data_IF_022796420421
#
_entry.id   IF_022796420421
#
_cell.length_a   1.000
_cell.length_b   1.000
_cell.length_c   1.000
_cell.angle_alpha   90.00
_cell.angle_beta   90.00
_cell.angle_gamma   90.00
#
_symmetry.space_group_name_H-M   'P 1'
#
loop_
_entity.id
_entity.type
_entity.pdbx_description
1 polymer ?
#
# COMPACT_ATOMS: atom_id res chain seq x y z
N UNK A 1 -13.00 -5.05 27.00
CA UNK A 1 -12.50 -6.28 26.02
C UNK A 1 -11.53 -6.07 25.22
N UNK A 2 -10.32 -6.12 25.05
CA UNK A 2 -9.53 -6.26 24.41
C UNK A 2 -10.09 -5.94 22.63
N UNK A 3 -9.42 -5.15 21.76
CA UNK A 3 -9.85 -4.78 20.47
C UNK A 3 -9.27 -6.38 20.01
N UNK A 4 -10.01 -7.24 19.00
CA UNK A 4 -9.57 -8.77 18.30
C UNK A 4 -8.94 -7.76 16.98
N UNK A 5 -8.06 -7.80 16.78
CA UNK A 5 -6.79 -8.12 15.17
C UNK A 5 -6.64 -8.87 14.61
N UNK A 6 -6.84 -8.76 13.57
CA UNK A 6 -6.38 -10.00 12.31
C UNK A 6 -4.97 -9.56 11.89
N UNK A 7 -4.28 -10.26 11.45
CA UNK A 7 -3.14 -9.64 10.64
C UNK A 7 -2.61 -10.51 9.17
N UNK A 8 -2.61 -9.85 8.19
CA UNK A 8 -2.97 -10.13 6.99
C UNK A 8 -1.44 -9.97 6.66
N UNK A 9 -0.71 -11.46 6.01
CA UNK A 9 0.97 -10.63 5.62
C UNK A 9 1.60 -10.13 6.95
N UNK A 10 1.46 -10.99 8.13
CA UNK A 10 2.18 -10.57 9.27
C UNK A 10 3.65 -10.92 9.60
N UNK A 11 3.93 -11.81 8.14
CA UNK A 11 5.76 -12.24 8.27
C UNK A 11 6.29 -10.92 7.43
N UNK A 12 5.20 -9.98 6.92
CA UNK A 12 5.92 -8.91 6.42
C UNK A 12 6.37 -7.76 7.38
N UNK A 13 6.79 -6.48 6.43
CA UNK A 13 7.24 -5.59 7.41
C UNK A 13 5.89 -4.87 7.98
N UNK A 14 5.19 -4.76 7.25
CA UNK A 14 3.80 -4.02 8.07
C UNK A 14 3.53 -5.07 9.09
N UNK A 15 3.38 -6.13 8.88
CA UNK A 15 3.02 -7.04 10.04
C UNK A 15 3.45 -7.63 11.08
N UNK A 16 4.68 -7.21 10.56
CA UNK A 16 5.98 -7.58 11.71
C UNK A 16 5.56 -6.32 13.03
N UNK A 17 5.60 -4.84 11.93
CA UNK A 17 5.10 -3.84 12.85
C UNK A 17 3.99 -3.77 13.72
N UNK A 18 2.84 -4.28 13.51
CA UNK A 18 1.19 -4.13 13.54
C UNK A 18 1.49 -5.34 15.17
N UNK A 19 2.36 -6.65 14.91
CA UNK A 19 2.79 -7.24 15.91
C UNK A 19 3.44 -6.75 17.13
N UNK A 20 4.17 -5.68 16.86
CA UNK A 20 5.12 -4.99 17.75
C UNK A 20 4.43 -3.85 18.46
N UNK A 21 3.51 -3.24 18.09
CA UNK A 21 2.16 -2.52 18.33
C UNK A 21 1.37 -3.18 19.66
N UNK A 22 1.12 -4.11 18.90
CA UNK A 22 -0.10 -5.29 19.69
C UNK A 22 0.64 -5.82 20.75
N UNK A 23 2.08 -5.89 20.98
CA UNK A 23 2.68 -6.87 21.99
C UNK A 23 2.88 -6.13 23.62
N UNK A 24 3.18 -4.39 22.61
CA UNK A 24 3.02 -3.19 23.52
C UNK A 24 1.90 -2.69 24.22
N UNK A 25 0.83 -3.05 23.75
CA UNK A 25 -0.68 -3.00 23.86
C UNK A 25 -1.35 -4.15 24.59
N UNK A 26 -0.93 -5.36 25.18
CA UNK A 26 -1.49 -6.06 25.51
C UNK A 26 -3.49 -6.50 26.35
N UNK A 27 -3.42 -5.25 26.64
CA UNK A 27 -4.81 -4.99 27.64
C UNK A 27 -5.89 -4.44 26.39
N UNK A 28 -5.25 -3.73 25.58
CA UNK A 28 -5.83 -2.91 24.07
C UNK A 28 -6.32 -3.78 23.31
N UNK A 29 -5.55 -5.07 22.95
CA UNK A 29 -5.78 -5.68 21.87
C UNK A 29 -5.11 -7.03 21.70
N UNK A 30 -6.13 -8.02 21.08
CA UNK A 30 -6.10 -9.54 20.98
C UNK A 30 -5.62 -9.63 19.79
N UNK A 31 -4.89 -10.67 19.77
CA UNK A 31 -4.55 -11.08 18.00
C UNK A 31 -5.37 -12.39 17.33
N UNK A 32 -6.07 -12.40 16.98
CA UNK A 32 -7.46 -13.48 16.91
C UNK A 32 -6.82 -14.21 15.57
N UNK A 33 -6.28 -13.69 14.90
CA UNK A 33 -5.98 -14.45 13.18
C UNK A 33 -3.94 -13.53 12.95
N UNK A 34 -3.80 -14.55 12.27
CA UNK A 34 -2.28 -14.59 11.88
C UNK A 34 -2.45 -14.87 10.10
N UNK A 35 -1.60 -14.54 9.21
CA UNK A 35 -2.31 -14.93 7.67
C UNK A 35 -0.62 -14.13 7.39
N UNK A 36 -0.49 -15.50 6.21
CA UNK A 36 1.17 -15.23 5.14
C UNK A 36 0.82 -15.94 4.30
N UNK A 37 1.68 -16.06 2.91
CA UNK A 37 1.58 -16.47 1.85
C UNK A 37 2.55 -17.75 2.20
N UNK A 38 3.74 -17.66 2.51
CA UNK A 38 4.66 -18.74 2.58
C UNK A 38 5.64 -19.10 3.23
N UNK A 39 5.99 -17.54 4.24
CA UNK A 39 6.73 -17.81 5.31
C UNK A 39 6.16 -18.84 6.74
N UNK A 40 6.71 -20.24 6.75
CA UNK A 40 6.16 -20.77 7.33
C UNK A 40 6.74 -20.40 8.48
N UNK A 41 8.18 -20.85 8.69
CA UNK A 41 9.01 -20.88 10.16
C UNK A 41 8.25 -18.96 11.22
N UNK A 42 8.45 -18.46 10.17
CA UNK A 42 7.99 -16.91 11.07
C UNK A 42 6.26 -16.76 11.41
N UNK A 43 5.62 -17.19 10.75
CA UNK A 43 4.21 -17.51 10.89
C UNK A 43 3.98 -17.98 12.27
N UNK A 44 4.76 -19.76 12.30
CA UNK A 44 4.74 -20.45 13.53
C UNK A 44 5.20 -19.70 14.58
N UNK A 45 6.24 -19.24 14.23
CA UNK A 45 6.86 -18.51 15.71
C UNK A 45 5.72 -17.08 16.42
N UNK A 46 5.39 -16.32 15.14
CA UNK A 46 4.54 -15.38 15.32
C UNK A 46 2.96 -15.99 16.34
N UNK A 47 2.67 -17.18 15.47
CA UNK A 47 1.63 -18.14 16.17
C UNK A 47 1.99 -18.49 18.12
N UNK A 48 3.09 -19.08 17.71
CA UNK A 48 3.62 -19.38 19.21
C UNK A 48 3.37 -18.51 19.91
N UNK A 49 3.96 -17.33 19.88
CA UNK A 49 3.66 -15.95 20.73
C UNK A 49 2.53 -15.19 20.76
N UNK A 50 1.88 -15.11 19.75
CA UNK A 50 0.49 -14.55 20.41
C UNK A 50 -0.48 -15.38 20.52
N UNK A 51 -0.71 -16.55 20.37
CA UNK A 51 -1.34 -17.66 20.43
C UNK A 51 -2.92 -17.43 19.71
N UNK A 52 -2.97 -17.04 18.56
CA UNK A 52 -4.22 -16.78 17.53
C UNK A 52 -5.17 -17.90 17.89
N UNK A 53 -6.35 -17.65 17.84
CA UNK A 53 -7.58 -18.21 17.20
C UNK A 53 -7.50 -19.44 16.25
N UNK A 54 -6.69 -18.99 15.05
CA UNK A 54 -6.49 -19.28 13.39
C UNK A 54 -5.17 -18.90 13.22
N UNK A 55 -4.91 -19.76 12.16
CA UNK A 55 -3.58 -19.47 11.10
C UNK A 55 -3.93 -19.42 9.62
N UNK A 56 -3.98 -18.74 9.15
CA UNK A 56 -3.86 -18.87 7.61
C UNK A 56 -2.51 -19.02 6.57
N UNK A 57 -2.40 -19.86 5.81
CA UNK A 57 -1.13 -19.76 4.71
C UNK A 57 -1.85 -20.18 2.99
N UNK A 58 -1.24 -19.48 2.67
CA UNK A 58 -2.05 -19.07 1.17
C UNK A 58 -1.76 -20.88 0.38
N UNK A 59 -0.35 -21.10 0.14
CA UNK A 59 0.20 -22.63 -0.05
C UNK A 59 -0.16 -23.24 0.88
N UNK A 60 -1.53 -24.49 0.18
CA UNK A 60 -2.02 -25.17 1.18
C UNK A 60 -1.16 -26.35 0.82
N UNK A 61 -0.01 -26.50 0.14
CA UNK A 61 1.13 -27.60 0.09
C UNK A 61 2.26 -27.66 1.51
N UNK A 62 1.85 -26.46 2.71
CA UNK A 62 2.70 -25.88 3.52
C UNK A 62 1.79 -26.48 4.87
N UNK A 63 0.74 -26.69 4.73
CA UNK A 63 -0.30 -27.24 6.20
C UNK A 63 0.16 -28.34 7.12
N UNK A 64 1.08 -29.43 6.06
CA UNK A 64 1.33 -30.78 6.78
C UNK A 64 2.78 -30.25 7.52
N UNK A 65 3.44 -28.88 7.22
CA UNK A 65 4.25 -28.90 7.68
C UNK A 65 4.07 -27.84 8.94
N UNK A 66 2.87 -26.85 8.74
CA UNK A 66 2.48 -25.67 9.40
C UNK A 66 2.12 -26.65 11.10
N UNK A 67 0.82 -27.54 9.97
CA UNK A 67 0.48 -28.43 11.99
C UNK A 67 1.78 -29.32 12.48
N UNK A 68 2.81 -29.23 12.24
CA UNK A 68 3.86 -29.85 12.98
C UNK A 68 4.57 -28.34 14.05
N UNK A 69 4.46 -27.38 13.51
CA UNK A 69 5.21 -26.53 14.23
C UNK A 69 4.27 -25.79 15.09
N UNK A 70 2.71 -25.39 14.76
CA UNK A 70 1.78 -25.25 15.85
C UNK A 70 0.91 -25.91 16.84
N UNK A 71 0.89 -25.48 17.85
CA UNK A 71 -0.43 -26.31 19.05
C UNK A 71 -1.73 -26.69 18.72
N UNK A 72 -2.12 -27.57 18.32
CA UNK A 72 -3.22 -28.70 18.04
C UNK A 72 -4.54 -27.95 18.29
N UNK A 73 -4.46 -26.72 19.33
CA UNK A 73 -5.94 -26.07 19.34
C UNK A 73 -6.15 -24.84 18.34
N UNK A 74 -4.71 -24.34 17.21
CA UNK A 74 -5.10 -23.21 16.71
C UNK A 74 -5.35 -23.66 15.28
N UNK A 75 -6.67 -23.34 14.76
CA UNK A 75 -7.39 -23.57 13.54
C UNK A 75 -6.18 -23.17 12.58
N UNK A 76 -5.79 -24.39 11.18
CA UNK A 76 -5.22 -24.05 10.27
C UNK A 76 -6.41 -23.40 8.76
N UNK A 77 -6.44 -22.32 8.57
CA UNK A 77 -7.16 -22.36 7.15
C UNK A 77 -5.80 -22.67 5.79
N UNK A 78 -6.14 -23.10 4.92
CA UNK A 78 -5.44 -22.68 3.62
C UNK A 78 -5.97 -22.74 2.49
N UNK A 79 -5.08 -22.39 1.33
CA UNK A 79 -5.83 -22.21 -0.20
C UNK A 79 -5.94 -20.56 -0.21
N UNK A 80 -6.28 -19.94 -1.84
CA UNK A 80 -6.64 -19.22 -2.09
C UNK A 80 -7.38 -17.80 -1.40
N UNK A 81 -8.45 -18.20 -0.82
CA UNK A 81 -9.23 -17.56 0.43
C UNK A 81 -9.05 -17.64 2.10
N UNK A 82 -8.05 -18.40 1.86
CA UNK A 82 -7.95 -18.35 3.43
C UNK A 82 -7.29 -17.20 4.13
N UNK A 83 -6.34 -16.50 3.32
CA UNK A 83 -6.44 -15.13 4.41
C UNK A 83 -7.18 -14.33 4.17
N UNK A 84 -8.74 -14.12 3.50
CA UNK A 84 -9.84 -13.41 3.24
C UNK A 84 -10.59 -14.04 4.66
N UNK A 85 -11.21 -15.18 4.68
CA UNK A 85 -11.77 -15.84 6.03
C UNK A 85 -11.13 -15.55 6.92
N UNK A 86 -9.56 -15.59 7.04
CA UNK A 86 -8.90 -15.16 8.36
C UNK A 86 -9.09 -13.60 9.02
N UNK A 87 -9.30 -13.07 7.71
CA UNK A 87 -9.43 -11.47 8.08
C UNK A 87 -10.84 -11.04 8.53
N UNK A 88 -11.71 -11.68 8.42
CA UNK A 88 -13.37 -11.76 9.14
C UNK A 88 -13.10 -11.12 10.46
N UNK A 89 -12.57 -12.39 11.04
CA UNK A 89 -12.38 -13.08 12.32
C UNK A 89 -12.41 -11.66 13.41
N UNK A 90 -11.43 -10.71 13.25
CA UNK A 90 -11.20 -9.00 14.01
C UNK A 90 -11.98 -8.07 13.67
N UNK A 91 -12.47 -7.65 14.59
CA UNK A 91 -12.97 -6.69 14.85
C UNK A 91 -12.45 -5.72 13.90
N UNK A 92 -10.92 -5.47 13.96
CA UNK A 92 -10.26 -4.45 13.00
C UNK A 92 -9.25 -5.60 12.48
N UNK A 93 -9.02 -5.82 10.39
CA UNK A 93 -7.76 -5.92 10.03
C UNK A 93 -6.93 -5.57 9.45
N UNK A 94 -5.60 -5.74 9.80
CA UNK A 94 -4.59 -4.99 8.59
C UNK A 94 -4.31 -5.82 7.89
N UNK A 95 -4.60 -5.03 6.58
CA UNK A 95 -4.00 -5.80 5.10
C UNK A 95 -2.27 -5.42 4.65
N UNK A 96 -1.45 -6.09 5.37
CA UNK A 96 0.02 -6.05 4.76
C UNK A 96 0.05 -7.12 3.30
N UNK A 97 -0.51 -7.36 3.12
CA UNK A 97 -0.60 -8.86 1.79
C UNK A 97 -0.04 -7.54 0.20
N UNK A 98 1.44 -7.77 -0.24
CA UNK A 98 1.74 -7.35 -1.02
C UNK A 98 0.76 -7.53 -2.68
N UNK A 99 1.05 -6.57 -3.28
CA UNK A 99 0.28 -6.37 -4.41
C UNK A 99 -1.26 -6.64 -5.20
N UNK A 100 -1.52 -7.28 -5.66
CA UNK A 100 -3.06 -7.57 -6.21
C UNK A 100 -3.66 -8.86 -5.15
N UNK A 101 -3.21 -9.29 -4.57
CA UNK A 101 -3.20 -10.42 -3.70
C UNK A 101 -4.05 -9.95 -2.65
N UNK A 102 -3.92 -9.20 -2.20
CA UNK A 102 -4.49 -8.11 -1.21
C UNK A 102 -5.92 -8.08 -1.19
N UNK A 103 -6.31 -8.10 -2.63
CA UNK A 103 -8.28 -7.38 -2.76
C UNK A 103 -9.08 -8.22 -2.03
N UNK A 104 -8.97 -9.96 -2.37
CA UNK A 104 -9.75 -10.55 -1.45
C UNK A 104 -9.93 -9.97 0.03
N UNK A 105 -8.29 -10.03 0.73
CA UNK A 105 -8.95 -9.44 1.78
C UNK A 105 -9.63 -7.96 2.55
N UNK A 106 -9.26 -7.32 1.18
CA UNK A 106 -9.83 -5.97 1.43
C UNK A 106 -11.24 -5.77 1.31
N UNK A 107 -11.64 -6.72 0.43
CA UNK A 107 -13.52 -7.22 0.44
C UNK A 107 -13.71 -8.32 1.65
N UNK A 108 -13.29 -8.91 1.67
CA UNK A 108 -13.75 -9.94 2.97
C UNK A 108 -14.49 -9.01 3.99
N UNK A 109 -13.04 -8.20 4.59
CA UNK A 109 -13.08 -7.54 5.67
C UNK A 109 -14.34 -6.08 5.82
N UNK A 110 -14.10 -5.89 4.37
CA UNK A 110 -15.47 -4.88 4.50
C UNK A 110 -16.82 -4.80 4.02
N UNK A 111 -16.96 -5.73 3.48
CA UNK A 111 -18.14 -7.02 2.92
C UNK A 111 -18.47 -7.39 4.80
N UNK A 112 -17.75 -7.70 5.75
CA UNK A 112 -18.45 -8.35 6.90
C UNK A 112 -18.31 -7.16 8.06
N UNK A 113 -18.36 -6.05 7.57
CA UNK A 113 -19.03 -4.58 7.93
C UNK A 113 -17.59 -4.48 9.19
N UNK A 114 -16.34 -4.43 9.20
CA UNK A 114 -15.39 -4.53 10.00
C UNK A 114 -14.51 -3.85 9.48
N UNK A 115 -13.51 -3.23 10.23
CA UNK A 115 -12.59 -2.18 10.33
C UNK A 115 -11.40 -2.85 9.38
N UNK A 116 -10.95 -2.12 8.75
CA UNK A 116 -9.50 -2.15 7.61
C UNK A 116 -8.84 -1.40 7.78
N UNK A 117 -7.34 -1.49 8.34
CA UNK A 117 -6.88 -0.78 8.40
C UNK A 117 -5.38 -1.27 7.31
N UNK A 118 -5.84 -0.69 5.91
CA UNK A 118 -4.86 -0.73 4.25
C UNK A 118 -3.68 -0.26 4.38
N UNK A 119 -2.74 -1.52 4.26
CA UNK A 119 -1.39 -1.10 3.51
C UNK A 119 -1.12 -1.43 2.27
N UNK A 120 -2.42 -2.22 2.17
CA UNK A 120 -2.34 -2.96 0.52
C UNK A 120 -3.00 -1.80 -0.23
N UNK A 121 -2.22 -1.01 -1.05
CA UNK A 121 -2.86 0.05 -2.05
C UNK A 121 -3.49 -0.26 -3.41
N UNK A 122 -3.16 -1.41 -3.35
CA UNK A 122 -2.96 -2.09 -4.97
C UNK A 122 -4.54 -2.66 -4.99
N UNK A 123 -5.25 -2.73 -4.05
CA UNK A 123 -6.71 -3.38 -3.74
C UNK A 123 -7.73 -1.86 -4.37
N UNK A 124 -6.56 -0.51 -3.86
CA UNK A 124 -7.88 0.20 -3.90
C UNK A 124 -7.52 0.66 -5.78
N UNK A 125 -6.44 0.31 -6.04
CA UNK A 125 -5.34 1.02 -7.51
C UNK A 125 -6.64 0.18 -8.41
N UNK A 126 -6.39 -1.03 -8.25
CA UNK A 126 -7.23 -2.12 -9.41
C UNK A 126 -8.39 -2.26 -9.17
N UNK A 127 -9.09 -2.22 -8.24
CA UNK A 127 -10.71 -2.13 -7.77
C UNK A 127 -11.32 -0.86 -7.22
N UNK A 128 -10.63 0.18 -7.68
CA UNK A 128 -11.46 1.25 -6.45
C UNK A 128 -13.19 1.28 -6.55
N UNK A 129 -13.88 0.96 -7.99
CA UNK A 129 -14.80 1.60 -7.92
C UNK A 129 -16.01 0.46 -7.23
N UNK A 130 -15.22 -1.49 -7.22
CA UNK A 130 -15.81 -2.54 -6.38
C UNK A 130 -15.56 -2.08 -5.29
N UNK A 131 -14.37 -1.45 -4.57
CA UNK A 131 -14.02 -1.22 -2.85
C UNK A 131 -15.24 -0.22 -2.74
N UNK A 132 -15.24 0.63 -3.10
CA UNK A 132 -16.27 1.74 -2.89
C UNK A 132 -18.02 0.89 -2.22
N UNK A 133 -18.28 -0.03 -3.15
CA UNK A 133 -19.88 -0.48 -3.13
C UNK A 133 -19.26 -1.33 -1.45
N UNK A 134 -18.33 -2.08 -1.34
CA UNK A 134 -18.34 -2.80 -0.24
C UNK A 134 -17.71 -1.64 1.05
N UNK A 135 -17.62 -0.79 1.39
CA UNK A 135 -17.07 0.65 2.07
C UNK A 135 -18.64 1.13 2.70
N UNK A 136 -19.42 0.74 1.98
CA UNK A 136 -20.97 1.22 2.02
C UNK A 136 -21.78 0.17 3.05
N UNK A 137 -20.73 -1.16 3.51
CA UNK A 137 -21.42 -1.73 4.45
C UNK A 137 -21.38 -0.85 5.76
N UNK A 138 -22.73 -1.33 6.29
CA UNK A 138 -22.89 -0.95 7.47
C UNK A 138 -21.81 -1.24 8.30
N UNK A 139 -21.31 -0.13 9.52
CA UNK A 139 -19.83 -0.85 10.03
C UNK A 139 -18.76 -0.77 9.77
N UNK A 140 -18.24 -1.34 8.58
CA UNK A 140 -17.65 -1.02 7.60
C UNK A 140 -16.55 0.72 7.85
N UNK A 141 -15.20 0.30 8.16
CA UNK A 141 -13.92 1.48 8.16
C UNK A 141 -13.04 1.16 7.45
N UNK A 142 -13.03 2.01 6.48
CA UNK A 142 -11.44 1.74 5.72
C UNK A 142 -10.45 3.35 6.52
N UNK A 143 -9.17 2.43 6.98
CA UNK A 143 -8.36 3.85 7.80
C UNK A 143 -7.26 3.20 6.66
N UNK A 144 -6.45 4.31 6.06
CA UNK A 144 -5.14 4.18 5.15
C UNK A 144 -4.13 3.74 6.10
N UNK A 145 -3.15 3.05 6.00
CA UNK A 145 -2.04 2.75 6.70
C UNK A 145 -0.73 3.01 6.01
N UNK A 146 -0.78 3.53 4.53
CA UNK A 146 0.15 4.02 4.00
C UNK A 146 0.16 5.45 4.58
N UNK A 147 1.87 6.11 4.28
CA UNK A 147 1.82 7.19 5.70
C UNK A 147 0.84 8.26 5.19
N UNK A 148 1.43 9.06 3.21
CA UNK A 148 0.93 9.39 2.96
C UNK A 148 -0.61 9.78 3.18
N UNK A 149 -1.13 9.00 2.99
CA UNK A 149 -2.39 8.91 2.82
C UNK A 149 -3.35 9.10 4.65
N UNK A 150 -2.75 8.27 5.16
CA UNK A 150 -3.14 8.13 6.84
C UNK A 150 -3.03 10.02 7.15
N UNK A 151 -1.54 10.29 7.00
CA UNK A 151 -1.35 11.96 6.80
C UNK A 151 -2.72 12.77 6.85
N UNK A 152 -2.86 12.65 5.28
CA UNK A 152 -4.50 13.35 4.53
C UNK A 152 -5.39 13.42 5.89
N UNK A 153 -5.90 11.95 5.84
CA UNK A 153 -6.77 11.01 6.55
C UNK A 153 -6.84 12.25 8.01
N UNK A 154 -5.93 12.13 8.95
CA UNK A 154 -5.75 12.92 9.64
C UNK A 154 -5.68 14.69 9.64
N UNK A 155 -5.39 15.16 8.43
CA UNK A 155 -6.32 16.80 8.16
C UNK A 155 -7.30 16.97 7.96
N UNK A 156 -8.05 15.94 7.37
CA UNK A 156 -9.43 15.96 7.06
C UNK A 156 -10.02 16.17 8.36
N UNK A 157 -9.71 15.15 9.29
CA UNK A 157 -10.64 15.35 10.22
C UNK A 157 -10.65 16.70 11.26
N UNK A 158 -9.07 17.73 11.09
CA UNK A 158 -9.34 19.18 11.29
C UNK A 158 -10.57 19.90 11.07
N UNK A 159 -10.95 19.47 10.12
CA UNK A 159 -12.27 20.08 9.20
C UNK A 159 -13.57 19.06 9.13
N UNK A 160 -14.72 19.50 9.58
CA UNK A 160 -16.14 18.58 9.11
C UNK A 160 -16.58 19.18 8.14
N UNK A 161 -16.20 19.82 7.13
CA UNK A 161 -17.13 19.98 5.68
C UNK A 161 -15.90 19.85 4.44
N UNK A 162 -16.00 18.58 4.29
CA UNK A 162 -15.17 17.99 3.11
C UNK A 162 -15.19 19.01 1.41
N UNK A 163 -16.57 19.54 1.27
CA UNK A 163 -16.58 20.67 0.45
C UNK A 163 -15.47 21.96 0.40
N UNK A 164 -14.98 22.37 1.57
CA UNK A 164 -14.07 23.04 1.94
C UNK A 164 -12.34 22.66 1.59
N UNK A 165 -12.16 21.20 0.95
CA UNK A 165 -10.98 21.15 0.18
C UNK A 165 -10.83 21.39 -0.88
N UNK A 166 -9.24 21.78 -1.08
CA UNK A 166 -9.34 22.93 -2.39
C UNK A 166 -8.44 21.51 -2.96
N UNK A 167 -7.33 21.34 -2.15
CA UNK A 167 -6.44 20.18 -3.07
C UNK A 167 -5.60 19.69 -1.91
N UNK A 168 -5.19 18.26 -2.49
CA UNK A 168 -4.25 17.48 -1.66
C UNK A 168 -2.47 17.81 -2.25
N UNK A 169 -1.38 17.90 -1.23
CA UNK A 169 -0.04 17.96 -1.56
C UNK A 169 0.03 16.38 -0.99
N UNK A 170 0.47 15.83 -1.81
CA UNK A 170 1.49 14.12 -1.50
C UNK A 170 2.68 14.73 -1.77
N UNK A 171 3.78 14.34 -0.48
CA UNK A 171 4.78 14.36 -0.25
C UNK A 171 5.57 13.27 -0.92
N UNK A 172 7.10 13.01 -1.62
CA UNK A 172 7.83 12.28 -2.31
C UNK A 172 9.27 12.52 -1.49
N UNK A 173 9.82 11.00 -0.47
CA UNK A 173 11.24 11.29 -0.60
C UNK A 173 11.85 11.83 -1.82
N UNK A 174 11.23 11.43 -2.99
CA UNK A 174 12.30 11.76 -4.31
C UNK A 174 12.64 10.06 -4.72
N UNK A 175 12.81 9.36 -3.67
CA UNK A 175 14.05 7.69 -4.02
C UNK A 175 15.12 8.05 -4.51
N UNK A 176 16.15 7.23 -4.55
CA UNK A 176 17.47 7.36 -4.61
C UNK A 176 18.09 7.77 -5.57
N UNK A 177 17.27 8.16 -6.68
CA UNK A 177 17.37 8.83 -8.15
C UNK A 177 17.30 10.51 -8.16
N UNK A 178 16.88 11.18 -7.37
CA UNK A 178 16.38 12.15 -7.05
C UNK A 178 18.01 13.54 -7.31
N UNK A 179 17.44 14.04 -8.43
CA UNK A 179 18.82 14.77 -9.10
C UNK A 179 19.60 14.70 -10.06
N UNK A 180 19.50 13.23 -10.81
CA UNK A 180 19.95 12.30 -11.32
C UNK A 180 19.19 12.71 -12.92
N UNK A 181 20.10 12.92 -14.27
CA UNK A 181 19.97 12.78 -15.22
C UNK A 181 19.62 11.88 -15.95
N UNK A 182 18.31 11.88 -16.69
CA UNK A 182 17.97 10.62 -17.60
C UNK A 182 19.37 9.63 -18.24
N UNK A 183 20.45 10.60 -18.61
CA UNK A 183 21.72 9.80 -18.92
C UNK A 183 22.43 8.50 -18.21
N UNK A 184 22.18 9.20 -16.78
CA UNK A 184 23.05 8.76 -15.71
C UNK A 184 22.56 7.61 -15.59
N UNK A 185 20.80 7.38 -15.34
CA UNK A 185 20.14 6.32 -15.25
C UNK A 185 20.01 4.94 -16.36
N UNK A 186 20.86 5.08 -17.20
CA UNK A 186 20.99 3.69 -18.21
C UNK A 186 21.71 2.91 -17.68
N UNK A 187 22.05 2.81 -16.64
CA UNK A 187 22.72 1.71 -16.40
C UNK A 187 22.62 1.26 -14.80
N UNK A 188 21.62 1.77 -14.90
CA UNK A 188 21.30 1.49 -13.02
C UNK A 188 20.83 0.13 -12.34
N UNK A 189 21.95 -0.55 -11.87
CA UNK A 189 21.48 -1.60 -11.32
C UNK A 189 20.73 -1.58 -10.21
N UNK A 190 19.96 -3.29 -10.22
CA UNK A 190 18.90 -3.76 -9.06
C UNK A 190 19.51 -3.13 -7.43
N UNK A 191 20.35 -3.45 -7.36
CA UNK A 191 21.17 -3.20 -6.02
C UNK A 191 21.15 -1.63 -6.20
N UNK A 192 20.95 -0.33 -6.58
CA UNK A 192 21.54 0.71 -6.46
C UNK A 192 20.18 1.06 -6.14
N UNK A 193 19.08 0.55 -7.40
CA UNK A 193 17.39 0.61 -6.84
C UNK A 193 16.75 0.50 -5.50
N UNK A 194 17.24 -0.39 -4.87
CA UNK A 194 16.89 -1.10 -3.60
C UNK A 194 17.81 -0.49 -2.65
N UNK A 195 18.73 0.35 -2.55
CA UNK A 195 19.15 1.30 -1.87
C UNK A 195 18.16 2.62 -1.69
N UNK A 196 17.29 2.46 -1.14
CA UNK A 196 16.42 3.86 -0.25
C UNK A 196 17.24 4.49 0.17
N UNK A 197 17.56 5.60 0.53
CA UNK A 197 17.83 7.08 1.55
C UNK A 197 17.38 6.50 2.66
N UNK A 198 15.86 6.75 2.66
CA UNK A 198 15.06 6.58 3.92
C UNK A 198 14.72 5.48 4.46
N UNK A 199 13.96 4.94 3.70
CA UNK A 199 12.84 3.91 3.85
C UNK A 199 13.13 2.37 3.79
N UNK A 200 13.18 1.61 5.09
CA UNK A 200 13.59 0.23 4.54
C UNK A 200 12.04 -0.69 4.24
N UNK A 201 12.42 -0.54 3.15
CA UNK A 201 11.08 -1.30 2.65
C UNK A 201 10.97 -2.91 1.94
N UNK A 202 10.46 -3.53 1.24
CA UNK A 202 10.44 -4.83 0.37
C UNK A 202 10.59 -4.10 -1.22
N UNK A 203 11.50 -5.32 -1.79
CA UNK A 203 12.37 -4.90 -3.47
C UNK A 203 11.03 -4.16 -4.40
N UNK A 204 9.82 -4.67 -4.25
CA UNK A 204 8.81 -3.86 -5.32
C UNK A 204 8.29 -2.56 -5.31
N UNK A 205 8.17 -2.40 -3.80
CA UNK A 205 7.97 -0.75 -3.19
C UNK A 205 9.06 0.47 -2.97
N UNK A 206 10.42 -0.48 -3.14
CA UNK A 206 11.69 -0.10 -3.18
C UNK A 206 12.01 0.51 -4.61
N UNK A 207 11.86 -0.55 -5.60
CA UNK A 207 11.94 -0.22 -7.34
C UNK A 207 10.88 0.95 -7.58
N UNK A 208 9.66 0.70 -6.99
CA UNK A 208 8.79 2.02 -7.49
C UNK A 208 8.59 3.27 -7.36
N UNK A 209 9.42 3.39 -5.70
CA UNK A 209 9.73 4.59 -4.89
C UNK A 209 11.08 4.98 -6.49
N UNK A 210 12.14 4.56 -6.75
CA UNK A 210 13.36 4.51 -7.74
C UNK A 210 12.09 5.20 -8.94
N UNK A 211 11.65 4.90 -8.97
CA UNK A 211 10.96 5.08 -10.70
C UNK A 211 9.92 6.11 -10.44
N UNK A 212 9.46 6.82 -9.43
CA UNK A 212 8.37 7.53 -8.64
C UNK A 212 6.81 6.93 -8.94
N UNK A 213 7.04 5.78 -9.16
CA UNK A 213 5.60 5.25 -9.43
C UNK A 213 4.92 4.50 -8.48
N UNK A 214 5.77 4.65 -7.29
CA UNK A 214 5.12 4.36 -5.57
C UNK A 214 4.05 5.50 -5.34
N UNK A 215 4.69 7.03 -5.92
CA UNK A 215 3.57 8.11 -5.57
C UNK A 215 2.93 8.42 -6.77
N UNK A 216 3.08 7.96 -7.88
CA UNK A 216 1.95 7.53 -8.72
C UNK A 216 0.58 6.92 -8.39
N UNK A 217 1.10 5.49 -8.09
CA UNK A 217 -0.05 4.92 -7.53
C UNK A 217 -1.02 5.34 -6.08
N UNK A 218 0.14 5.99 -5.42
CA UNK A 218 -0.46 7.15 -4.15
C UNK A 218 -1.33 8.14 -4.83
N UNK A 219 -1.12 8.49 -5.59
CA UNK A 219 -2.08 9.41 -6.45
C UNK A 219 -3.52 8.95 -6.89
N UNK A 220 -3.29 7.46 -7.41
CA UNK A 220 -4.33 7.10 -7.51
C UNK A 220 -5.54 6.48 -6.36
N UNK A 221 -4.55 6.20 -5.54
CA UNK A 221 -5.04 5.57 -3.88
C UNK A 221 -5.94 6.92 -3.16
N UNK A 222 -5.02 8.37 -3.67
CA UNK A 222 -5.71 8.98 -2.86
C UNK A 222 -7.32 9.74 -3.55
N UNK A 223 -7.20 9.72 -4.87
CA UNK A 223 -8.41 10.08 -5.97
C UNK A 223 -9.34 8.58 -5.08
N UNK A 224 -9.52 7.67 -4.91
CA UNK A 224 -10.17 6.51 -4.31
C UNK A 224 -10.64 6.51 -2.99
N UNK A 225 -9.96 6.92 -2.37
CA UNK A 225 -10.43 7.06 -0.92
C UNK A 225 -10.60 8.06 -0.31
N UNK A 226 -10.58 9.25 -1.15
CA UNK A 226 -11.14 10.72 -0.57
C UNK A 226 -11.92 11.49 -1.43
N UNK A 227 -11.99 10.65 -2.92
CA UNK A 227 -12.92 11.50 -3.85
C UNK A 227 -12.89 12.43 -4.19
N UNK A 228 -11.04 12.86 -4.32
CA UNK A 228 -10.45 14.42 -5.23
C UNK A 228 -10.50 14.31 -6.62
N UNK A 229 -10.13 15.11 -6.84
CA UNK A 229 -10.21 15.27 -8.81
C UNK A 229 -8.70 15.28 -8.53
N UNK A 230 -8.37 14.29 -10.16
CA UNK A 230 -6.78 14.48 -9.92
C UNK A 230 -6.18 15.59 -10.24
N UNK A 231 -6.90 16.53 -11.36
CA UNK A 231 -5.93 17.69 -11.38
C UNK A 231 -6.31 18.53 -9.91
N UNK A 232 -6.48 18.13 -8.96
CA UNK A 232 -6.78 18.79 -7.24
C UNK A 232 -5.96 17.72 -6.42
N UNK A 233 -4.95 16.84 -7.01
CA UNK A 233 -3.66 16.03 -6.32
C UNK A 233 -2.89 16.83 -6.93
N UNK A 234 -1.65 17.51 -6.05
CA UNK A 234 -0.33 17.93 -6.28
C UNK A 234 0.67 16.82 -5.66
N UNK A 235 1.95 16.77 -6.37
CA UNK A 235 2.96 16.28 -5.74
C UNK A 235 4.20 16.92 -5.49
N UNK A 236 4.67 16.89 -4.16
CA UNK A 236 5.89 17.46 -4.31
C UNK A 236 6.77 17.04 -3.64
N UNK A 237 8.28 16.95 -4.29
CA UNK A 237 9.57 15.77 -3.57
C UNK A 237 9.48 16.87 -1.64
N UNK A 238 9.80 16.07 -0.86
CA UNK A 238 10.08 16.45 0.43
C UNK A 238 11.22 15.45 1.07
N UNK A 239 12.61 15.55 0.54
CA UNK A 239 13.70 14.49 1.07
C UNK A 239 13.61 13.57 2.42
N UNK A 240 13.31 14.83 3.34
CA UNK A 240 13.57 14.37 5.10
C UNK A 240 12.55 13.44 5.20
N UNK A 241 11.37 13.63 4.55
CA UNK A 241 10.52 12.70 4.75
C UNK A 241 9.08 12.81 6.36
N UNK A 242 9.88 13.82 6.64
CA UNK A 242 9.15 14.85 7.97
C UNK A 242 7.25 15.11 7.50
N UNK A 243 7.08 15.92 6.73
CA UNK A 243 6.04 16.32 6.21
C UNK A 243 5.54 15.24 5.71
N UNK A 244 4.48 14.19 5.88
CA UNK A 244 4.21 13.11 5.08
C UNK A 244 3.00 13.38 3.87
N UNK A 245 1.74 14.66 4.35
CA UNK A 245 1.22 14.79 3.28
C UNK A 245 0.36 16.02 3.89
N UNK A 246 0.25 16.88 2.91
CA UNK A 246 -0.78 18.24 3.24
C UNK A 246 -2.19 18.33 2.43
N UNK A 247 -2.73 19.55 3.05
CA UNK A 247 -4.36 19.61 2.60
C UNK A 247 -4.84 21.00 2.69
N UNK A 248 -4.66 21.37 1.39
CA UNK A 248 -5.29 22.85 1.49
C UNK A 248 -6.58 22.88 1.29
N UNK A 249 -7.31 23.74 2.05
CA UNK A 249 -8.56 24.76 2.21
C UNK A 249 -9.01 25.76 1.38
N UNK A 250 -10.20 25.83 0.94
CA UNK A 250 -10.74 26.82 0.32
C UNK A 250 -10.66 28.34 0.10
N UNK A 251 -9.80 28.62 1.55
CA UNK A 251 -9.77 29.83 2.54
C UNK A 251 -8.15 30.14 1.91
N UNK A 252 -7.65 29.04 1.35
CA UNK A 252 -6.00 29.14 0.99
C UNK A 252 -5.18 28.41 2.48
N UNK A 253 -5.64 27.76 3.66
CA UNK A 253 -4.96 27.49 4.83
C UNK A 253 -4.70 25.94 4.75
N UNK A 254 -3.20 25.66 4.37
CA UNK A 254 -2.98 24.68 4.39
C UNK A 254 -2.20 23.59 5.43
N UNK A 255 -3.04 22.53 6.05
CA UNK A 255 -2.87 21.74 7.13
C UNK A 255 -2.09 20.09 6.81
N UNK A 256 -0.38 20.47 7.28
CA UNK A 256 0.66 19.29 7.29
C UNK A 256 0.44 18.53 8.63
N UNK A 257 0.28 17.27 8.08
CA UNK A 257 0.69 16.07 9.00
C UNK A 257 1.83 15.59 8.85
N UNK A 258 2.90 15.95 10.39
CA UNK A 258 4.01 15.66 10.51
C UNK A 258 4.92 15.10 11.69
N UNK A 259 5.78 13.87 11.39
CA UNK A 259 5.80 12.68 12.32
C UNK A 259 7.29 12.27 11.96
N UNK A 260 8.26 11.22 12.37
CA UNK A 260 9.08 10.82 12.25
C UNK A 260 8.94 9.78 11.09
N UNK A 261 9.61 9.08 9.86
CA UNK A 261 9.00 8.16 8.93
C UNK A 261 8.87 6.80 10.20
N UNK A 262 8.23 6.55 10.53
CA UNK A 262 7.64 5.41 11.07
C UNK A 262 6.58 5.12 10.97
N UNK A 263 6.00 3.71 10.28
CA UNK A 263 4.71 3.02 9.75
C UNK A 263 4.22 2.41 11.11
N UNK A 264 4.97 2.35 12.42
CA UNK A 264 4.56 2.35 13.60
C UNK A 264 3.15 2.98 14.25
N UNK A 265 3.28 4.41 13.48
CA UNK A 265 2.27 5.69 13.92
C UNK A 265 1.54 5.29 12.92
N UNK A 266 1.23 5.03 11.69
CA UNK A 266 0.12 4.15 10.56
C UNK A 266 -0.42 3.27 11.13
N UNK A 267 0.03 2.75 11.38
CA UNK A 267 -0.71 1.51 11.40
C UNK A 267 -1.59 1.36 13.46
N UNK A 268 -0.80 2.31 13.92
CA UNK A 268 -1.60 2.45 15.37
C UNK A 268 -2.31 3.79 15.44
N UNK A 269 -2.56 4.31 14.09
CA UNK A 269 -3.42 5.06 13.87
C UNK A 269 -4.29 4.22 13.73
N UNK A 270 -4.71 3.54 12.28
CA UNK A 270 -6.09 2.43 12.27
C UNK A 270 -6.12 1.85 13.08
N UNK A 271 -5.35 1.02 14.28
CA UNK A 271 -5.55 0.21 15.28
C UNK A 271 -6.69 1.32 15.97
N UNK A 272 -5.96 2.57 17.00
CA UNK A 272 -6.71 3.11 17.69
C UNK A 272 -7.99 3.95 17.57
N UNK A 273 -7.95 4.42 16.39
CA UNK A 273 -8.74 5.55 15.70
C UNK A 273 -10.38 4.96 16.42
N UNK A 274 -11.24 6.08 16.37
CA UNK A 274 -11.01 7.47 16.60
C UNK A 274 -9.88 8.04 17.27
N UNK A 275 -9.56 7.38 18.35
CA UNK A 275 -8.34 7.89 19.25
C UNK A 275 -7.17 7.94 18.59
N UNK A 276 -5.69 8.01 19.80
CA UNK A 276 -4.67 7.96 19.66
C UNK A 276 -4.25 6.75 19.96
N UNK A 277 -2.75 5.87 19.86
CA UNK A 277 -1.93 5.42 20.86
C UNK A 277 -2.05 5.87 21.99
N UNK A 278 -1.60 5.05 23.49
CA UNK A 278 -0.90 5.72 24.46
C UNK A 278 0.43 5.39 24.40
N UNK A 279 1.09 4.60 23.15
CA UNK A 279 2.47 4.50 23.10
C UNK A 279 2.86 5.29 22.38
N UNK A 280 3.84 6.45 22.02
CA UNK A 280 5.04 7.04 21.38
C UNK A 280 5.78 5.87 20.30
N UNK A 281 5.80 6.61 18.60
CA UNK A 281 6.50 5.95 18.17
C UNK A 281 7.45 6.95 17.15
N UNK A 282 8.32 7.47 17.89
CA UNK A 282 9.24 8.84 17.62
C UNK A 282 8.78 10.02 17.61
N UNK A 283 9.12 10.94 18.41
CA UNK A 283 8.39 12.44 18.49
C UNK A 283 9.61 13.02 17.30
N UNK A 284 9.10 14.13 17.06
CA UNK A 284 10.17 15.24 16.34
C UNK A 284 11.12 15.95 17.27
N UNK A 285 12.68 15.46 17.22
CA UNK A 285 13.15 16.87 17.71
C UNK A 285 13.48 17.73 17.30
N UNK A 286 12.67 19.17 17.68
CA UNK A 286 12.47 20.31 17.30
C UNK A 286 13.76 21.09 17.99
N UNK A 287 14.64 20.91 17.84
CA UNK A 287 15.80 21.18 18.40
C UNK A 287 17.17 21.00 17.14
N UNK A 288 16.68 19.99 17.24
CA UNK A 288 17.42 19.37 15.89
C UNK A 288 16.51 19.55 14.15
N UNK A 289 15.40 19.69 14.48
CA UNK A 289 14.78 19.68 12.63
C UNK A 289 14.69 21.66 12.51
N UNK A 290 15.57 21.88 11.69
CA UNK A 290 15.80 23.78 11.91
C UNK A 290 15.54 24.07 10.19
N UNK A 291 15.30 22.85 9.21
CA UNK A 291 14.67 23.19 7.64
C UNK A 291 13.93 21.54 7.29
N UNK A 292 13.37 22.44 6.28
CA UNK A 292 12.40 21.17 5.25
C UNK A 292 12.14 21.87 4.10
N UNK A 293 12.61 20.80 3.24
CA UNK A 293 13.27 21.36 2.01
C UNK A 293 11.96 21.02 1.01
N UNK A 294 10.94 21.72 0.09
CA UNK A 294 9.93 21.15 -0.83
C UNK A 294 10.54 21.04 -1.90
N UNK A 295 11.06 20.07 -3.22
CA UNK A 295 11.39 20.39 -4.62
C UNK A 295 10.24 20.32 -5.87
N UNK A 296 9.97 20.26 -6.46
CA UNK A 296 9.01 19.94 -7.62
C UNK A 296 9.64 18.30 -8.28
N UNK A 297 8.93 17.42 -8.59
CA UNK A 297 9.69 15.97 -8.81
C UNK A 297 9.81 16.16 -10.35
N UNK A 298 10.83 15.85 -11.00
CA UNK A 298 11.30 16.17 -12.66
C UNK A 298 10.40 14.72 -12.99
N UNK A 299 9.49 15.49 -13.66
CA UNK A 299 8.39 14.71 -14.38
C UNK A 299 8.93 14.00 -16.01
N UNK A 300 9.73 14.64 -16.23
CA UNK A 300 10.77 14.59 -17.89
C UNK A 300 11.69 12.95 -17.22
N UNK A 301 12.33 13.09 -16.16
CA UNK A 301 13.13 12.05 -15.55
C UNK A 301 12.32 11.01 -14.88
N UNK A 302 10.68 10.99 -14.67
CA UNK A 302 10.17 10.33 -13.84
C UNK A 302 8.93 9.90 -14.59
N UNK A 303 9.04 9.15 -15.56
CA UNK A 303 7.83 9.47 -16.24
C UNK A 303 6.88 8.42 -15.71
N UNK A 304 6.88 7.36 -14.72
CA UNK A 304 5.87 6.64 -14.13
C UNK A 304 4.85 7.21 -13.53
N UNK A 305 5.68 8.76 -13.18
CA UNK A 305 4.61 9.79 -12.26
C UNK A 305 3.99 9.94 -13.23
N UNK A 306 3.73 10.71 -14.60
CA UNK A 306 2.44 10.95 -15.24
C UNK A 306 1.69 9.99 -15.76
N UNK A 307 2.09 8.59 -15.95
CA UNK A 307 1.92 7.27 -16.81
C UNK A 307 0.58 6.85 -15.30
N UNK A 308 1.02 7.05 -14.65
CA UNK A 308 -0.33 7.14 -13.10
C UNK A 308 -1.59 8.01 -13.34
N UNK A 309 -0.80 9.35 -13.43
CA UNK A 309 -1.86 10.69 -13.58
C UNK A 309 -2.94 10.06 -14.57
N UNK A 310 -2.23 9.78 -15.89
CA UNK A 310 -3.12 9.52 -17.09
C UNK A 310 -3.71 8.08 -17.10
N UNK A 311 -3.22 7.37 -16.04
CA UNK A 311 -4.32 5.95 -16.21
C UNK A 311 -5.60 6.50 -15.14
N UNK A 312 -5.00 7.08 -14.45
CA UNK A 312 -6.15 7.51 -13.22
C UNK A 312 -7.41 8.12 -14.27
N UNK A 313 -6.75 9.51 -14.99
CA UNK A 313 -7.56 10.17 -15.47
C UNK A 313 -8.44 9.31 -16.78
N UNK A 314 -7.87 8.63 -17.35
CA UNK A 314 -8.35 7.75 -18.58
C UNK A 314 -10.01 7.00 -17.37
N UNK A 315 -9.73 6.46 -16.13
CA UNK A 315 -10.20 6.10 -14.96
C UNK A 315 -10.37 4.50 -16.04
N UNK A 316 -11.71 3.99 -15.68
CA UNK A 316 -12.43 2.23 -15.36
C UNK A 316 -11.32 1.84 -15.11
N UNK A 317 -10.63 0.90 -15.94
CA UNK A 317 -9.99 -0.30 -15.62
C UNK A 317 -8.40 0.04 -16.16
N UNK A 318 -8.13 1.09 -16.20
CA UNK A 318 -6.74 1.87 -16.48
C UNK A 318 -5.84 1.99 -15.51
N UNK A 319 -6.23 2.17 -14.65
CA UNK A 319 -5.13 1.81 -12.94
C UNK A 319 -5.28 0.41 -12.50
N UNK A 320 -6.11 -0.31 -12.88
CA UNK A 320 -5.92 -1.57 -12.88
C UNK A 320 -4.70 -2.66 -14.04
N UNK A 321 -4.97 -1.85 -14.66
CA UNK A 321 -4.00 -2.38 -16.31
C UNK A 321 -2.72 -1.79 -15.94
N UNK A 322 -2.64 -0.49 -15.67
CA UNK A 322 -1.35 -0.38 -15.09
C UNK A 322 -0.32 -0.73 -13.79
N UNK A 323 -1.28 -0.88 -12.68
CA UNK A 323 -0.75 -1.55 -11.48
C UNK A 323 -0.74 -3.40 -12.01
N UNK A 324 -1.13 -3.73 -12.91
CA UNK A 324 -0.58 -5.21 -13.09
C UNK A 324 0.21 -5.09 -13.72
N UNK A 325 0.73 -4.16 -15.28
CA UNK A 325 2.02 -4.27 -16.02
C UNK A 325 2.91 -3.84 -14.99
N UNK A 326 2.60 -2.73 -13.94
CA UNK A 326 3.89 -2.37 -13.18
C UNK A 326 4.41 -3.70 -12.53
N UNK A 327 3.86 -4.16 -12.18
CA UNK A 327 3.70 -5.70 -11.34
C UNK A 327 5.23 -6.34 -11.94
N UNK A 328 5.16 -6.41 -13.15
CA UNK A 328 5.67 -7.59 -14.29
C UNK A 328 6.77 -6.73 -14.28
N UNK A 329 7.04 -5.89 -14.73
CA UNK A 329 7.82 -5.09 -15.27
C UNK A 329 9.21 -5.03 -14.20
N UNK A 330 8.11 -4.91 -12.89
CA UNK A 330 9.54 -4.22 -11.61
C UNK A 330 9.94 -5.59 -11.60
N UNK A 331 9.17 -7.31 -11.86
CA UNK A 331 9.60 -8.16 -11.46
C UNK A 331 10.67 -8.83 -12.41
N UNK A 332 10.66 -8.19 -13.53
CA UNK A 332 11.60 -8.40 -14.78
C UNK A 332 12.53 -7.71 -14.65
N UNK A 333 12.28 -6.25 -13.84
CA UNK A 333 13.87 -5.63 -13.58
C UNK A 333 14.65 -6.30 -12.47
N UNK A 334 14.06 -6.82 -11.32
CA UNK A 334 15.03 -7.35 -10.27
C UNK A 334 15.42 -9.02 -10.50
N UNK A 335 14.86 -9.26 -11.74
CA UNK A 335 15.47 -10.40 -12.51
C UNK A 335 16.31 -10.43 -13.24
N UNK A 336 16.94 -8.81 -13.72
CA UNK A 336 17.70 -8.14 -14.60
C UNK A 336 17.28 -8.49 -16.06
N UNK A 337 16.09 -8.66 -16.38
CA UNK A 337 15.64 -9.05 -17.39
C UNK A 337 15.46 -7.75 -18.35
N UNK A 338 15.27 -6.83 -17.80
CA UNK A 338 14.52 -5.41 -17.87
C UNK A 338 15.45 -4.39 -17.05
N UNK A 339 15.45 -2.88 -18.04
CA UNK A 339 16.69 -2.28 -17.50
C UNK A 339 15.59 -1.25 -16.79
N UNK A 340 16.30 -0.62 -15.77
CA UNK A 340 15.43 0.66 -15.34
C UNK A 340 14.64 1.53 -15.87
N UNK A 341 14.75 2.30 -16.65
CA UNK A 341 14.59 2.85 -17.73
C UNK A 341 13.68 2.08 -18.51
N UNK A 342 14.07 0.58 -19.08
CA UNK A 342 12.68 -0.24 -19.54
C UNK A 342 11.48 -0.08 -19.00
N UNK A 343 11.28 -0.02 -17.27
CA UNK A 343 10.20 -0.17 -16.52
C UNK A 343 8.83 1.12 -17.38
N UNK A 344 9.81 2.08 -17.14
CA UNK A 344 8.65 3.31 -17.84
C UNK A 344 8.33 2.81 -19.07
N UNK A 345 8.77 2.45 -20.30
CA UNK A 345 8.74 2.27 -21.48
C UNK A 345 7.86 1.16 -21.83
N UNK A 346 8.31 -0.05 -20.82
CA UNK A 346 7.08 -1.07 -21.16
C UNK A 346 5.65 -0.41 -20.84
N UNK A 347 5.49 0.00 -19.03
CA UNK A 347 4.46 1.00 -18.86
C UNK A 347 3.57 1.58 -19.76
N UNK A 348 4.16 2.49 -20.36
CA UNK A 348 3.86 3.51 -21.75
C UNK A 348 3.04 2.41 -22.83
N UNK A 349 3.54 1.69 -23.26
CA UNK A 349 3.90 0.78 -24.03
C UNK A 349 2.19 0.06 -23.87
N UNK A 350 2.11 -0.66 -22.34
CA UNK A 350 1.21 -1.59 -22.15
C UNK A 350 -0.32 -0.68 -21.77
N UNK A 351 -0.10 0.50 -21.66
CA UNK A 351 -1.30 1.39 -21.36
C UNK A 351 -1.79 2.02 -22.88
N UNK A 352 -0.95 2.10 -23.93
CA UNK A 352 -1.79 2.29 -25.04
C UNK A 352 -2.05 1.28 -25.62
N UNK A 353 -2.14 0.20 -25.22
CA UNK A 353 -2.56 -0.92 -25.77
C UNK A 353 -4.03 -1.30 -25.11
N UNK A 354 -4.36 -0.37 -23.85
CA UNK A 354 -5.23 -0.46 -23.08
C UNK A 354 -6.61 0.05 -23.54
N UNK A 355 -7.77 -1.16 -23.59
CA UNK A 355 -8.85 -0.81 -24.32
C UNK A 355 -10.42 -0.46 -23.77
N UNK A 356 -9.90 0.37 -23.08
CA UNK A 356 -11.24 0.63 -22.51
C UNK A 356 -12.88 0.20 -21.52
N UNK A 357 -11.50 -1.18 -21.90
CA UNK A 357 -12.87 -2.24 -20.66
C UNK A 357 -13.25 -2.07 -19.51
N UNK A 358 -14.60 -2.10 -19.23
CA UNK A 358 -15.25 -1.70 -17.56
C UNK A 358 -15.25 -2.87 -16.41
N UNK A 359 -15.33 -2.84 -15.59
CA UNK A 359 -15.17 -3.43 -14.75
C UNK A 359 -16.54 -3.02 -13.36
N UNK A 360 -17.95 -4.05 -13.79
CA UNK A 360 -18.64 -4.05 -12.73
C UNK A 360 -18.55 -5.26 -11.68
N UNK A 361 -17.35 -5.67 -11.42
CA UNK A 361 -17.68 -6.99 -9.98
C UNK A 361 -15.97 -7.15 -10.08
N UNK A 362 -15.82 -7.97 -8.96
CA UNK A 362 -14.73 -8.45 -8.99
C UNK A 362 -13.86 -9.60 -10.26
N UNK A 363 -14.69 -10.19 -10.35
CA UNK A 363 -14.02 -11.21 -11.57
C UNK A 363 -13.46 -10.63 -12.76
N UNK A 364 -14.11 -9.02 -12.90
CA UNK A 364 -13.81 -8.26 -14.38
C UNK A 364 -12.84 -8.15 -13.90
N UNK A 365 -11.77 -7.55 -12.89
CA UNK A 365 -10.49 -7.02 -12.14
C UNK A 365 -9.63 -7.89 -12.93
N UNK A 366 -10.28 -9.26 -12.28
CA UNK A 366 -9.18 -10.26 -12.22
C UNK A 366 -8.81 -10.75 -13.28
N UNK A 367 -9.48 -10.39 -14.69
CA UNK A 367 -9.50 -10.75 -16.14
C UNK A 367 -8.61 -10.01 -16.46
N UNK A 368 -9.01 -8.11 -16.26
CA UNK A 368 -7.93 -7.15 -16.30
C UNK A 368 -7.01 -7.60 -16.58
N UNK A 369 -6.55 -7.77 -14.72
CA UNK A 369 -5.52 -8.03 -14.23
C UNK A 369 -4.40 -9.25 -15.24
N UNK A 370 -5.12 -9.96 -15.51
CA UNK A 370 -4.49 -11.31 -16.39
C UNK A 370 -3.89 -10.83 -17.40
N UNK A 371 -4.97 -10.06 -18.29
CA UNK A 371 -4.76 -9.57 -19.65
C UNK A 371 -3.85 -8.62 -19.68
N UNK A 372 -3.52 -7.91 -18.58
CA UNK A 372 -2.63 -6.78 -18.34
C UNK A 372 -1.47 -7.47 -18.15
N UNK A 373 -0.84 -8.63 -16.87
CA UNK A 373 0.52 -9.24 -17.27
C UNK A 373 0.76 -10.43 -18.34
N UNK A 374 -0.15 -10.77 -19.33
CA UNK A 374 0.23 -11.56 -20.43
C UNK A 374 0.81 -10.78 -21.74
N UNK A 375 -0.08 -9.22 -21.91
CA UNK A 375 0.50 -8.33 -22.88
C UNK A 375 1.92 -7.50 -22.63
N UNK A 376 1.97 -7.34 -21.07
CA UNK A 376 3.40 -6.72 -20.80
C UNK A 376 4.41 -7.98 -20.48
N UNK A 377 4.49 -9.13 -20.52
CA UNK A 377 5.19 -9.98 -20.34
C UNK A 377 5.81 -10.16 -21.57
N UNK A 378 4.91 -10.31 -23.10
CA UNK A 378 4.61 -10.00 -24.38
C UNK A 378 5.62 -9.14 -24.96
N UNK A 379 5.65 -7.69 -24.07
CA UNK A 379 5.99 -7.07 -24.60
C UNK A 379 7.34 -6.83 -24.39
N UNK A 380 8.04 -7.31 -23.10
CA UNK A 380 9.37 -7.18 -22.60
C UNK A 380 9.60 -8.58 -23.08
N UNK A 381 8.67 -9.64 -23.53
CA UNK A 381 10.06 -10.83 -23.94
C UNK A 381 10.71 -10.03 -25.64
N UNK A 382 9.94 -9.21 -26.73
CA UNK A 382 9.93 -8.42 -27.61
C UNK A 382 11.18 -7.49 -27.67
N UNK A 383 11.37 -6.85 -26.42
CA UNK A 383 12.52 -5.63 -25.82
C UNK A 383 14.02 -6.52 -25.35
N UNK A 384 13.78 -7.87 -25.53
CA UNK A 384 15.01 -8.35 -24.71
C UNK A 384 15.61 -9.37 -26.09
#
# INVERSE_FOLDING_TARGET
MATKVSVLGSTGSIGTQTLEIVDSCPDEYEVVSLGAAKSLEKLADQAKQFNPAVVAIEDPSLVSDLKNLLPSKIEILAGQTALAEAAEMGEVAINGVVGFAGLPVTMSVLEAGNRLGLANKESLIAAGPVVQKARNTPGAELLPVDSEHCAIHQCLRANNNEESVSKIVLTASGGPFRGKELTELSTISVEEALNHPTWSMGPKITVDSSTLMNKGLEVIEAHELFGIDYGDIEVVVHPQSIVHSMVTFSDGATIAQLSQPDMRLCIGYALAYPNRLSVPYGEIDWSELSQLDFETPDRAVFRCLDLAFEAGSMGETAPAWLNAANEVAVASFLEKKLSWIGISQVLEESLNAWSGDKANEIQDILEIDKQSRRLTSEIILNKT
#
